data_IF_916546044864
#
_entry.id   IF_916546044864
#
_cell.length_a   1.000
_cell.length_b   1.000
_cell.length_c   1.000
_cell.angle_alpha   90.00
_cell.angle_beta   90.00
_cell.angle_gamma   90.00
#
_symmetry.space_group_name_H-M   'P 1'
#
loop_
_entity.id
_entity.type
_entity.pdbx_description
1 polymer ?
#
# COMPACT_ATOMS: atom_id res chain seq x y z
N UNK A 1 2.93 16.00 4.69
CA UNK A 1 1.69 16.13 5.85
C UNK A 1 2.08 14.93 6.39
N UNK A 2 1.88 15.59 7.99
CA UNK A 2 2.57 14.50 9.37
C UNK A 2 1.14 13.35 8.95
N UNK A 3 1.00 12.69 8.52
CA UNK A 3 -0.17 11.36 8.78
C UNK A 3 1.09 10.56 9.14
N UNK A 4 1.76 10.80 10.50
CA UNK A 4 2.29 10.23 11.48
C UNK A 4 3.22 8.93 10.17
N UNK A 5 4.57 9.42 9.89
CA UNK A 5 5.87 7.85 9.74
C UNK A 5 6.27 6.92 11.22
N UNK A 6 4.89 7.28 12.15
CA UNK A 6 4.91 6.98 13.17
C UNK A 6 4.01 5.92 13.18
N UNK A 7 2.61 6.03 12.89
CA UNK A 7 1.89 4.39 12.46
C UNK A 7 2.54 3.53 11.03
N UNK A 8 3.70 4.06 9.67
CA UNK A 8 4.22 3.58 9.29
C UNK A 8 5.36 2.32 10.26
N UNK A 9 6.15 3.19 11.05
CA UNK A 9 7.48 2.53 11.61
C UNK A 9 6.82 1.78 12.97
N UNK A 10 5.46 2.05 13.55
CA UNK A 10 4.75 0.93 14.08
C UNK A 10 3.96 -0.44 13.69
N UNK A 11 3.17 -0.51 12.21
CA UNK A 11 3.03 -1.57 11.71
C UNK A 11 4.00 -2.12 10.64
N UNK A 12 5.68 -1.43 10.18
CA UNK A 12 7.01 -2.38 10.04
C UNK A 12 7.57 -2.42 11.05
N UNK A 13 7.32 -2.00 12.03
CA UNK A 13 8.11 -2.75 13.77
C UNK A 13 7.56 -4.38 14.31
N UNK A 14 6.29 -4.56 13.92
CA UNK A 14 5.43 -5.51 14.37
C UNK A 14 6.07 -7.24 13.12
N UNK A 15 6.42 -6.63 11.56
CA UNK A 15 6.85 -7.17 10.65
C UNK A 15 8.02 -8.36 11.06
N UNK A 16 8.78 -8.15 11.50
CA UNK A 16 10.10 -8.65 12.28
C UNK A 16 9.77 -9.88 12.89
N UNK A 17 8.53 -10.49 13.15
CA UNK A 17 8.38 -11.44 14.01
C UNK A 17 7.26 -12.35 13.46
N UNK A 18 6.74 -12.33 12.58
CA UNK A 18 5.51 -13.11 12.34
C UNK A 18 5.46 -13.66 11.13
N UNK A 19 6.24 -13.44 9.86
CA UNK A 19 7.10 -14.51 8.95
C UNK A 19 7.56 -15.19 9.47
N UNK A 20 7.22 -16.07 10.64
CA UNK A 20 7.81 -17.91 9.98
C UNK A 20 7.47 -17.91 8.88
N UNK A 21 8.19 -18.28 7.90
CA UNK A 21 8.27 -19.20 6.94
C UNK A 21 8.20 -20.32 7.49
N UNK A 22 7.55 -20.67 8.23
CA UNK A 22 7.28 -22.06 9.09
C UNK A 22 7.65 -23.10 7.97
N UNK A 23 8.52 -23.94 7.89
CA UNK A 23 9.08 -25.05 7.16
C UNK A 23 7.88 -25.09 5.74
N UNK A 24 8.39 -25.46 4.72
CA UNK A 24 7.53 -25.71 3.00
C UNK A 24 6.77 -26.45 3.39
N UNK A 25 6.72 -27.44 4.27
CA UNK A 25 5.74 -28.72 4.75
C UNK A 25 4.30 -27.85 5.34
N UNK A 26 4.38 -26.69 5.39
CA UNK A 26 3.55 -26.16 6.44
C UNK A 26 2.74 -24.85 5.47
N UNK A 27 2.81 -24.36 4.42
CA UNK A 27 2.39 -23.54 4.05
C UNK A 27 1.15 -23.67 3.00
N UNK A 28 -0.34 -23.57 3.56
CA UNK A 28 -1.63 -23.75 2.96
C UNK A 28 -1.48 -22.59 1.17
N UNK A 29 -1.94 -23.60 0.32
CA UNK A 29 -2.13 -22.53 -0.63
C UNK A 29 -3.17 -21.36 -0.64
N UNK A 30 -4.32 -21.74 0.10
CA UNK A 30 -5.18 -20.32 0.73
C UNK A 30 -4.15 -19.10 1.45
N UNK A 31 -3.04 -19.66 2.08
CA UNK A 31 -1.92 -18.41 2.66
C UNK A 31 -1.16 -17.67 1.56
N UNK A 32 -0.90 -18.46 0.50
CA UNK A 32 0.01 -18.41 -0.87
C UNK A 32 -0.66 -17.02 -1.31
N UNK A 33 -1.99 -17.41 -1.84
CA UNK A 33 -2.90 -16.67 -2.18
C UNK A 33 -3.78 -15.11 -1.69
N UNK A 34 -3.28 -15.39 -0.60
CA UNK A 34 -3.72 -14.50 0.68
C UNK A 34 -2.34 -13.19 0.27
N UNK A 35 -1.30 -13.56 0.73
CA UNK A 35 0.14 -12.72 0.29
C UNK A 35 0.70 -12.15 -0.54
N UNK A 36 0.22 -13.08 -1.71
CA UNK A 36 -0.11 -12.62 -3.58
C UNK A 36 -1.09 -11.39 -3.72
N UNK A 37 -2.23 -11.71 -2.93
CA UNK A 37 -3.54 -10.86 -3.01
C UNK A 37 -3.06 -9.34 -2.28
N UNK A 38 -2.70 -9.66 -0.91
CA UNK A 38 -2.33 -8.46 -0.33
C UNK A 38 -1.18 -7.77 -1.24
N UNK A 39 0.23 -8.12 -1.86
CA UNK A 39 0.97 -7.07 -2.38
C UNK A 39 -0.08 -6.35 -3.86
N UNK A 40 -0.65 -7.64 -4.48
CA UNK A 40 -0.76 -6.83 -5.80
C UNK A 40 -1.96 -5.52 -5.57
N UNK A 41 -2.87 -5.91 -4.34
CA UNK A 41 -3.62 -4.66 -4.07
C UNK A 41 -2.91 -3.17 -3.48
N UNK A 42 -2.09 -3.45 -2.74
CA UNK A 42 -0.72 -2.38 -2.58
C UNK A 42 -0.50 -2.06 -3.84
N UNK A 43 0.21 -2.64 -4.69
CA UNK A 43 0.83 -2.32 -5.98
C UNK A 43 -0.25 -1.28 -7.13
N UNK A 44 -1.59 -1.46 -7.26
CA UNK A 44 -2.27 -1.22 -7.93
C UNK A 44 -2.73 -0.11 -7.65
N UNK A 45 -3.06 -0.12 -6.12
CA UNK A 45 -3.52 1.61 -5.56
C UNK A 45 -2.59 2.37 -5.90
N UNK A 46 -1.03 1.93 -5.66
CA UNK A 46 0.34 3.09 -5.66
C UNK A 46 0.06 3.49 -7.09
N UNK A 47 0.31 2.29 -8.20
CA UNK A 47 0.01 2.62 -9.63
C UNK A 47 -1.03 3.57 -9.80
N UNK A 48 -2.16 3.62 -10.00
CA UNK A 48 -3.57 4.42 -9.84
C UNK A 48 -2.95 5.72 -9.20
N UNK A 49 -2.93 5.97 -8.42
CA UNK A 49 -1.99 7.10 -7.48
C UNK A 49 -1.05 7.88 -8.69
N UNK A 50 -0.12 7.23 -8.34
CA UNK A 50 0.62 7.35 -9.54
C UNK A 50 0.61 8.39 -10.95
N UNK A 51 -0.41 7.56 -11.64
CA UNK A 51 -0.88 8.22 -12.67
C UNK A 51 -1.51 9.27 -12.85
N UNK A 52 -2.94 9.33 -11.33
CA UNK A 52 -3.67 10.35 -11.55
C UNK A 52 -2.48 11.92 -11.36
N UNK A 53 -1.40 11.68 -9.92
CA UNK A 53 -0.37 12.72 -10.07
C UNK A 53 -0.06 13.10 -11.28
N UNK A 54 0.57 11.89 -12.39
CA UNK A 54 1.07 12.50 -13.32
C UNK A 54 0.87 13.44 -14.29
N UNK A 55 -0.67 12.95 -14.10
CA UNK A 55 -1.70 14.03 -15.29
C UNK A 55 -1.81 15.09 -14.57
N UNK A 56 -2.16 15.13 -13.39
CA UNK A 56 -2.43 16.62 -12.57
C UNK A 56 -0.89 17.30 -12.37
N UNK A 57 0.31 16.64 -12.63
CA UNK A 57 1.30 17.43 -12.73
C UNK A 57 1.68 18.01 -13.81
N UNK A 58 0.91 17.46 -14.95
CA UNK A 58 1.69 17.99 -16.41
C UNK A 58 0.71 18.92 -16.78
N UNK A 59 -0.56 18.45 -16.26
CA UNK A 59 -1.74 20.29 -16.19
C UNK A 59 -1.18 21.75 -15.07
N UNK A 60 -0.85 21.13 -14.52
CA UNK A 60 -0.20 21.47 -13.44
C UNK A 60 1.13 22.80 -13.64
N UNK A 61 1.90 22.32 -14.29
CA UNK A 61 3.04 22.74 -14.65
C UNK A 61 2.87 23.73 -15.48
N UNK A 62 1.88 23.61 -16.71
CA UNK A 62 1.39 23.95 -17.51
C UNK A 62 0.54 25.78 -16.79
N UNK A 63 -0.10 25.53 -16.15
CA UNK A 63 -1.11 26.40 -15.61
C UNK A 63 -0.04 27.00 -14.21
N UNK A 64 0.61 26.43 -14.16
CA UNK A 64 1.63 27.59 -13.18
C UNK A 64 2.32 28.71 -14.13
N UNK A 65 2.86 28.45 -15.43
CA UNK A 65 3.64 29.16 -16.10
C UNK A 65 2.76 30.58 -16.74
N UNK A 66 1.60 30.20 -16.95
CA UNK A 66 0.59 31.41 -17.28
C UNK A 66 0.29 32.52 -15.47
N UNK A 67 -0.44 32.05 -14.39
CA UNK A 67 -0.42 32.58 -12.99
C UNK A 67 0.44 31.39 -11.73
N UNK A 68 1.25 32.29 -11.26
CA UNK A 68 2.12 31.50 -9.88
C UNK A 68 1.25 31.21 -8.71
N UNK A 69 0.17 32.01 -8.51
CA UNK A 69 -0.64 32.12 -7.51
C UNK A 69 -1.38 30.74 -7.63
N UNK A 70 -1.20 30.07 -8.52
CA UNK A 70 -1.99 28.44 -8.26
C UNK A 70 -1.00 27.31 -7.93
N UNK A 71 0.08 27.85 -7.22
CA UNK A 71 1.23 26.92 -6.96
C UNK A 71 0.45 26.30 -6.13
N UNK A 72 0.16 26.66 -5.14
CA UNK A 72 -0.48 26.02 -3.56
C UNK A 72 -1.86 25.64 -3.89
N UNK A 73 -2.50 25.65 -5.20
CA UNK A 73 -4.08 24.90 -5.01
C UNK A 73 -3.14 23.22 -5.89
N UNK A 74 -2.07 23.27 -6.54
CA UNK A 74 -1.51 22.07 -6.88
C UNK A 74 -1.07 21.22 -5.83
N UNK A 75 -0.41 22.26 -5.32
CA UNK A 75 0.26 21.05 -4.31
C UNK A 75 -0.51 20.76 -3.33
N UNK A 76 -2.05 21.42 -2.75
CA UNK A 76 -3.06 20.16 -2.08
C UNK A 76 -3.65 19.03 -2.48
N UNK A 77 -3.93 19.38 -3.75
CA UNK A 77 -4.35 18.16 -4.70
C UNK A 77 -3.26 16.83 -4.91
N UNK A 78 -2.08 16.99 -5.36
CA UNK A 78 -0.87 16.16 -5.19
C UNK A 78 -0.79 15.28 -3.98
N UNK A 79 -0.97 16.06 -2.92
CA UNK A 79 -0.70 15.43 -1.42
C UNK A 79 -1.54 14.18 -1.21
N UNK A 80 -3.07 15.21 -1.39
CA UNK A 80 -4.67 14.16 -1.28
C UNK A 80 -4.38 12.76 -1.85
N UNK A 81 -3.55 13.36 -3.25
CA UNK A 81 -3.52 11.28 -4.27
C UNK A 81 -2.52 10.38 -3.62
N UNK A 82 -1.43 11.51 -2.81
CA UNK A 82 -0.89 10.57 -2.42
C UNK A 82 -1.14 9.47 -0.96
N UNK A 83 -2.31 10.66 -0.50
CA UNK A 83 -3.09 9.78 1.31
C UNK A 83 -3.58 8.55 0.69
N UNK A 84 -4.21 8.80 -0.51
CA UNK A 84 -5.29 8.01 -1.18
C UNK A 84 -4.39 6.04 -1.11
N UNK A 85 -2.95 6.44 -1.87
CA UNK A 85 -2.08 5.63 -2.08
C UNK A 85 -1.73 5.06 -0.45
N UNK A 86 -1.35 5.86 0.47
CA UNK A 86 -1.33 5.14 1.52
C UNK A 86 -2.34 4.11 2.35
N UNK A 87 -3.83 4.77 2.23
CA UNK A 87 -4.94 4.24 2.61
C UNK A 87 -4.92 2.53 1.84
N UNK A 88 -4.53 2.44 0.81
CA UNK A 88 -4.60 0.60 0.05
C UNK A 88 -2.98 -0.10 0.79
N UNK A 89 -2.28 0.72 1.04
CA UNK A 89 -0.87 0.27 2.01
C UNK A 89 -1.43 -0.43 2.72
N UNK A 90 -1.95 0.48 3.64
CA UNK A 90 -2.61 -0.12 5.41
C UNK A 90 -3.53 -1.34 4.97
N UNK A 91 -4.28 -1.54 4.20
CA UNK A 91 -5.52 -2.30 4.19
C UNK A 91 -4.66 -4.00 3.77
N UNK A 92 -3.76 -3.63 2.49
CA UNK A 92 -3.23 -5.02 2.23
C UNK A 92 -1.52 -5.57 2.87
N UNK A 93 -1.52 -4.84 4.06
CA UNK A 93 -0.86 -5.01 5.17
C UNK A 93 -1.51 -5.53 6.17
N UNK A 94 -2.98 -4.99 6.54
CA UNK A 94 -3.78 -5.82 7.58
C UNK A 94 -4.28 -7.30 6.80
N UNK A 95 -4.12 -7.69 5.95
CA UNK A 95 -4.69 -9.04 4.71
C UNK A 95 -3.48 -10.04 5.04
N UNK A 96 -2.25 -9.24 5.03
CA UNK A 96 -1.40 -9.98 4.68
C UNK A 96 -1.08 -10.64 6.40
N UNK A 97 -1.63 -9.90 7.77
CA UNK A 97 -1.08 -10.18 8.52
C UNK A 97 -2.72 -11.17 9.38
N UNK A 98 -3.91 -10.91 8.32
CA UNK A 98 -4.51 -12.25 8.57
C UNK A 98 -4.40 -13.87 8.94
N UNK A 99 -4.56 -14.23 10.09
CA UNK A 99 -4.13 -15.69 10.70
C UNK A 99 -5.37 -16.33 10.59
N UNK A 100 -5.61 -17.05 9.48
CA UNK A 100 -7.51 -18.01 9.51
C UNK A 100 -7.17 -19.03 10.38
N UNK A 101 -7.45 -19.04 11.58
CA UNK A 101 -6.86 -20.38 12.59
C UNK A 101 -7.89 -21.47 12.27
N UNK A 102 -7.62 -22.79 11.59
CA UNK A 102 -8.28 -23.59 11.16
C UNK A 102 -8.41 -24.36 9.70
N UNK A 103 -7.43 -23.55 8.81
CA UNK A 103 -6.98 -23.89 7.68
C UNK A 103 -5.64 -24.28 7.00
N UNK A 104 -4.87 -24.80 7.99
CA UNK A 104 -3.55 -25.49 8.58
C UNK A 104 -3.73 -26.74 8.53
N UNK A 105 -4.50 -27.35 7.31
CA UNK A 105 -4.39 -29.02 7.25
C UNK A 105 -3.54 -28.94 6.45
N UNK A 106 -2.12 -29.50 6.76
CA UNK A 106 -0.54 -29.92 5.85
C UNK A 106 -1.33 -30.69 4.48
N UNK A 107 -0.92 -29.91 3.72
CA UNK A 107 -0.74 -30.32 2.61
C UNK A 107 -0.06 -31.55 1.64
N UNK A 108 -0.53 -32.88 2.17
CA UNK A 108 -0.14 -34.19 1.99
C UNK A 108 0.46 -34.62 0.43
N UNK A 109 1.44 -33.81 0.02
CA UNK A 109 2.25 -34.86 -1.26
C UNK A 109 1.72 -36.04 -1.25
#
# INVERSE_FOLDING_TARGET
MCVNVSVLEQVMAEQKCRTSMDTPDTYSSYAGYGHLAAGLTVGLSAMAAGLAIGIVGDAGVRANAQQPKLFVGMMLILIFSEALGLYGLIIGLVVATKKVDGLCSSYKA
#
